data_IF_901882461648
#
_entry.id   IF_901882461648
#
_cell.length_a   1.000
_cell.length_b   1.000
_cell.length_c   1.000
_cell.angle_alpha   90.00
_cell.angle_beta   90.00
_cell.angle_gamma   90.00
#
_symmetry.space_group_name_H-M   'P 1'
#
loop_
_entity.id
_entity.type
_entity.pdbx_description
1 polymer ?
#
# COMPACT_ATOMS: atom_id res chain seq x y z
N UNK A 1 18.01 -8.22 5.26
CA UNK A 1 16.44 -8.74 4.99
C UNK A 1 16.22 -9.06 3.96
N UNK A 2 17.22 -8.52 2.38
CA UNK A 2 16.54 -8.71 1.03
C UNK A 2 17.25 -10.94 1.22
N UNK A 3 18.15 -10.53 1.57
CA UNK A 3 18.60 -12.12 1.97
C UNK A 3 17.77 -13.48 2.57
N UNK A 4 16.78 -13.02 3.60
CA UNK A 4 15.87 -14.02 4.02
C UNK A 4 14.92 -13.99 3.07
N UNK A 5 14.43 -13.37 2.10
CA UNK A 5 13.51 -13.58 1.01
C UNK A 5 13.99 -13.80 0.26
N UNK A 6 15.34 -13.92 -0.32
CA UNK A 6 16.32 -14.77 -1.15
C UNK A 6 16.41 -16.37 -0.86
N UNK A 7 16.43 -16.41 0.56
CA UNK A 7 16.95 -17.81 1.05
C UNK A 7 16.06 -19.04 1.19
N UNK A 8 14.36 -17.88 0.96
CA UNK A 8 13.14 -18.66 0.95
C UNK A 8 12.02 -18.63 -0.25
N UNK A 9 12.75 -18.09 -1.11
CA UNK A 9 12.31 -17.88 -2.33
C UNK A 9 12.43 -19.50 -3.16
N UNK A 10 11.50 -19.77 -4.09
CA UNK A 10 10.85 -21.02 -5.01
C UNK A 10 10.95 -22.39 -3.69
N UNK A 11 10.63 -22.09 -2.55
CA UNK A 11 10.49 -22.95 -1.41
C UNK A 11 8.81 -23.56 -1.92
N UNK A 12 8.52 -24.68 -1.08
CA UNK A 12 7.06 -25.39 -1.43
C UNK A 12 6.33 -24.87 -0.49
N UNK A 13 6.92 -23.76 0.16
CA UNK A 13 5.56 -22.82 1.12
C UNK A 13 5.76 -21.44 0.65
N UNK A 14 3.93 -21.06 0.41
CA UNK A 14 4.15 -19.44 0.08
C UNK A 14 4.49 -18.47 1.23
N UNK A 15 5.35 -17.60 0.59
CA UNK A 15 6.18 -16.38 1.68
C UNK A 15 5.36 -15.07 1.52
N UNK A 16 4.65 -14.46 1.91
CA UNK A 16 4.25 -13.09 1.91
C UNK A 16 5.07 -12.16 2.62
N UNK A 17 5.66 -11.17 1.60
CA UNK A 17 6.30 -9.83 2.63
C UNK A 17 4.88 -8.56 2.70
N UNK A 18 5.00 -8.56 3.65
CA UNK A 18 3.98 -7.82 4.45
C UNK A 18 4.26 -6.62 4.61
N UNK A 19 3.72 -5.22 4.07
CA UNK A 19 4.14 -3.68 4.19
C UNK A 19 3.22 -2.78 4.62
N UNK A 20 3.63 -1.65 5.95
CA UNK A 20 2.84 -0.80 6.55
C UNK A 20 3.23 0.67 5.93
N UNK A 21 1.99 1.39 5.46
CA UNK A 21 2.39 2.51 5.38
C UNK A 21 1.58 3.89 6.43
N UNK A 22 1.93 5.04 7.00
CA UNK A 22 1.47 5.72 7.44
C UNK A 22 1.70 5.99 8.74
N UNK A 23 2.86 5.08 9.32
CA UNK A 23 3.49 4.89 10.28
C UNK A 23 3.50 6.47 10.98
N UNK A 24 3.60 6.87 12.27
CA UNK A 24 4.21 8.03 13.22
C UNK A 24 5.52 8.28 12.82
N UNK A 25 5.33 9.75 12.25
CA UNK A 25 6.98 10.11 11.60
C UNK A 25 7.24 9.93 9.90
N UNK A 26 6.46 8.77 9.23
CA UNK A 26 6.95 8.02 8.19
C UNK A 26 6.20 9.50 7.38
N UNK A 27 7.02 9.62 5.83
CA UNK A 27 7.53 10.61 5.05
C UNK A 27 6.65 9.69 3.34
N UNK A 28 6.30 10.45 2.67
CA UNK A 28 5.69 10.19 1.37
C UNK A 28 7.38 9.35 0.45
N UNK A 29 8.84 9.88 1.16
CA UNK A 29 10.24 9.15 0.13
C UNK A 29 10.22 7.80 1.29
N UNK A 30 9.94 7.76 2.21
CA UNK A 30 10.07 6.63 2.86
C UNK A 30 9.42 5.61 2.88
N UNK A 31 8.28 6.25 2.38
CA UNK A 31 6.97 5.07 1.96
C UNK A 31 7.30 4.16 0.25
N UNK A 32 7.87 5.46 -0.22
CA UNK A 32 8.01 4.69 -2.04
C UNK A 32 9.88 4.15 -1.68
N UNK A 33 10.64 4.02 -0.61
CA UNK A 33 12.01 3.23 -0.23
C UNK A 33 11.14 2.20 -0.02
N UNK A 34 9.99 1.89 0.69
CA UNK A 34 9.29 0.56 0.78
C UNK A 34 9.43 0.06 -0.65
N UNK A 35 8.75 1.09 -1.51
CA UNK A 35 8.49 -0.13 -2.67
C UNK A 35 9.31 0.14 -3.61
N UNK A 36 10.12 0.74 -3.33
CA UNK A 36 11.77 0.24 -4.08
C UNK A 36 12.43 -0.90 -3.57
N UNK A 37 12.31 -1.12 -2.12
CA UNK A 37 12.54 -2.44 -1.63
C UNK A 37 11.69 -3.79 -2.02
N UNK A 38 10.40 -3.45 -1.89
CA UNK A 38 9.32 -4.49 -2.54
C UNK A 38 9.77 -4.97 -3.64
N UNK A 39 9.61 -4.25 -4.66
CA UNK A 39 10.69 -4.21 -6.40
C UNK A 39 11.80 -4.71 -6.98
N UNK A 40 11.98 -5.43 -5.40
CA UNK A 40 14.17 -6.23 -5.41
C UNK A 40 13.35 -7.23 -4.86
N UNK A 41 12.44 -7.99 -4.48
CA UNK A 41 12.04 -9.34 -3.59
C UNK A 41 11.85 -10.06 -5.16
N UNK A 42 12.43 -11.27 -4.69
CA UNK A 42 11.86 -12.43 -5.70
C UNK A 42 10.47 -12.49 -6.62
N UNK A 43 10.39 -13.05 -7.47
CA UNK A 43 9.13 -12.89 -8.05
C UNK A 43 8.15 -13.46 -7.29
N UNK A 44 9.04 -14.69 -7.05
CA UNK A 44 8.08 -15.94 -6.32
C UNK A 44 7.26 -15.42 -4.53
N UNK A 45 8.06 -14.15 -4.19
CA UNK A 45 7.47 -13.53 -3.03
C UNK A 45 6.04 -12.63 -2.91
N UNK A 46 5.33 -13.00 -2.90
CA UNK A 46 4.08 -12.25 -3.03
C UNK A 46 3.98 -11.01 -2.23
N UNK A 47 3.95 -9.65 -2.68
CA UNK A 47 4.68 -8.88 -1.40
C UNK A 47 4.56 -7.18 -2.11
N UNK A 48 2.72 -7.17 -2.82
CA UNK A 48 2.74 -5.79 -3.45
C UNK A 48 1.42 -5.30 -2.77
N UNK A 49 1.43 -5.74 -1.35
CA UNK A 49 0.46 -4.84 -0.67
C UNK A 49 0.85 -3.81 0.23
N UNK A 50 0.03 -3.08 0.87
CA UNK A 50 0.31 -2.34 2.09
C UNK A 50 -0.60 -1.82 2.98
N UNK A 51 -0.59 -2.24 4.10
CA UNK A 51 -1.86 -2.27 5.22
C UNK A 51 -1.38 -0.56 5.23
N UNK A 52 -2.74 0.25 6.20
CA UNK A 52 -2.52 1.45 6.33
C UNK A 52 -2.00 1.13 8.47
N UNK A 53 -1.34 1.80 8.48
CA UNK A 53 -0.73 2.11 10.45
C UNK A 53 -2.35 1.89 11.09
N UNK A 54 -2.67 1.09 12.00
CA UNK A 54 -4.38 1.38 12.75
C UNK A 54 -3.25 1.60 14.41
N UNK A 55 -3.36 2.78 14.87
CA UNK A 55 -3.01 3.60 16.14
C UNK A 55 -3.94 2.55 17.31
N UNK A 56 -3.41 1.37 17.70
CA UNK A 56 -4.21 0.79 18.28
C UNK A 56 -3.55 1.47 19.82
N UNK A 57 -4.88 1.23 20.63
CA UNK A 57 -4.71 1.67 22.48
C UNK A 57 -3.49 0.68 23.06
N UNK A 58 -2.93 1.34 24.01
CA UNK A 58 -1.91 0.98 24.66
C UNK A 58 -0.01 0.66 23.74
N UNK A 59 -0.49 1.08 22.31
CA UNK A 59 0.70 0.97 21.90
C UNK A 59 1.85 2.01 21.60
N UNK A 60 3.15 2.15 21.57
CA UNK A 60 3.73 2.57 21.95
C UNK A 60 4.03 4.03 20.90
N UNK A 61 3.13 3.15 19.69
CA UNK A 61 3.35 3.87 18.42
C UNK A 61 2.15 5.02 18.20
N UNK A 62 1.39 4.73 18.62
CA UNK A 62 -0.12 5.73 19.74
C UNK A 62 0.33 6.51 20.25
N UNK A 63 1.34 6.59 21.51
CA UNK A 63 1.32 7.58 22.33
C UNK A 63 2.33 8.71 21.25
N UNK A 64 2.99 8.25 20.79
CA UNK A 64 3.79 9.20 19.94
C UNK A 64 2.92 9.81 18.62
N UNK A 65 1.94 9.43 17.99
CA UNK A 65 0.89 9.47 17.03
C UNK A 65 0.15 11.14 17.90
N UNK A 66 -0.34 10.32 19.22
CA UNK A 66 -0.77 11.47 20.22
C UNK A 66 -0.08 12.69 20.27
N UNK A 67 1.51 12.37 20.81
CA UNK A 67 2.26 13.51 21.19
C UNK A 67 2.69 14.41 20.15
N UNK A 68 2.65 13.99 19.02
CA UNK A 68 3.02 14.82 17.56
C UNK A 68 1.80 15.11 17.25
N UNK A 69 0.59 15.27 17.45
CA UNK A 69 -0.39 15.97 17.10
C UNK A 69 -1.21 15.21 15.85
N UNK A 70 -1.11 13.80 15.64
CA UNK A 70 -1.52 13.12 14.39
C UNK A 70 -3.04 12.96 14.72
N UNK A 71 -3.29 12.25 15.57
CA UNK A 71 -4.57 11.41 16.13
C UNK A 71 -4.37 12.30 17.71
N UNK A 72 -6.14 12.15 17.85
CA UNK A 72 -6.77 12.50 18.52
C UNK A 72 -6.82 11.23 19.92
N UNK A 73 -6.28 11.84 21.04
CA UNK A 73 -6.46 10.51 22.77
C UNK A 73 -7.58 10.44 22.68
N UNK A 74 -8.96 10.24 22.09
CA UNK A 74 -10.05 9.77 22.29
C UNK A 74 -10.48 9.12 21.22
N UNK A 75 -9.87 8.96 19.82
CA UNK A 75 -10.08 8.28 18.70
C UNK A 75 -9.61 7.03 18.95
N UNK A 76 -10.83 6.31 18.58
CA UNK A 76 -11.45 4.79 18.87
C UNK A 76 -10.98 4.51 17.29
N UNK A 77 -9.70 3.14 17.34
CA UNK A 77 -9.58 2.60 16.37
C UNK A 77 -10.73 1.81 15.70
N UNK A 78 -11.48 2.14 14.30
CA UNK A 78 -12.28 1.39 13.47
C UNK A 78 -11.16 0.24 12.90
N UNK A 79 -11.66 -0.78 12.64
CA UNK A 79 -10.96 -1.56 11.55
C UNK A 79 -11.88 -1.80 10.03
N UNK A 80 -12.92 -0.91 9.73
CA UNK A 80 -13.84 -0.85 8.91
C UNK A 80 -12.46 -0.46 7.57
N UNK A 81 -12.64 -1.67 6.42
CA UNK A 81 -11.50 -1.38 5.32
C UNK A 81 -11.78 0.05 4.74
N UNK A 82 -12.54 0.90 4.85
CA UNK A 82 -13.41 2.31 4.38
C UNK A 82 -12.69 3.21 5.07
N UNK A 83 -12.18 2.82 6.45
CA UNK A 83 -11.78 4.16 7.52
C UNK A 83 -10.49 4.96 7.47
N UNK A 84 -9.60 4.43 5.73
CA UNK A 84 -8.40 4.69 6.01
C UNK A 84 -7.63 5.04 7.07
N UNK A 85 -6.45 6.00 6.83
CA UNK A 85 -5.99 6.65 7.77
C UNK A 85 -6.39 7.07 9.07
N UNK A 86 -6.34 6.79 10.01
CA UNK A 86 -6.42 7.47 11.37
C UNK A 86 -5.69 8.71 11.38
N UNK A 87 -4.05 8.95 10.96
CA UNK A 87 -3.55 9.42 11.51
C UNK A 87 -3.36 10.92 10.26
N UNK A 88 -3.27 12.03 10.50
CA UNK A 88 -3.14 12.99 9.37
C UNK A 88 -1.65 13.64 9.96
N UNK A 89 -0.62 13.49 8.70
CA UNK A 89 0.61 13.93 9.34
C UNK A 89 0.96 15.35 8.16
N UNK A 90 1.89 16.40 8.86
CA UNK A 90 1.95 17.81 8.00
C UNK A 90 2.24 17.29 6.91
N UNK A 91 3.23 16.49 6.85
CA UNK A 91 4.51 15.58 5.68
C UNK A 91 4.28 14.57 4.91
N UNK A 92 2.90 14.11 5.85
CA UNK A 92 2.27 12.76 5.01
C UNK A 92 0.77 13.39 5.49
N UNK A 93 -0.02 13.34 4.46
CA UNK A 93 -1.56 13.86 4.50
C UNK A 93 -2.18 12.39 4.72
N UNK A 94 -3.28 12.51 5.35
CA UNK A 94 -3.81 11.26 5.36
C UNK A 94 -4.47 10.72 4.39
N UNK A 95 -5.13 11.90 3.07
CA UNK A 95 -4.88 11.05 1.68
C UNK A 95 -4.43 10.91 1.01
N UNK A 96 -3.07 11.29 1.11
CA UNK A 96 -2.06 10.74 0.26
C UNK A 96 -1.34 9.22 0.84
N UNK A 97 -1.78 9.14 2.28
CA UNK A 97 -1.65 8.24 2.36
C UNK A 97 -2.50 6.73 2.56
N UNK A 98 -3.94 7.24 1.98
CA UNK A 98 -4.75 6.54 1.49
C UNK A 98 -4.53 6.11 0.00
N UNK A 99 -4.20 7.01 -0.19
CA UNK A 99 -3.95 6.87 -2.21
C UNK A 99 -2.49 6.19 -2.27
N UNK A 100 -1.80 6.55 -1.58
CA UNK A 100 -0.46 5.39 -1.97
C UNK A 100 -0.42 4.03 -1.09
N UNK A 101 -1.67 3.85 -0.38
CA UNK A 101 -1.54 2.15 -0.02
C UNK A 101 -2.90 1.42 -0.74
N UNK A 102 -3.71 2.19 -1.26
CA UNK A 102 -4.67 1.95 -2.88
C UNK A 102 -4.02 1.20 -3.81
N UNK A 103 -2.74 2.16 -4.30
CA UNK A 103 -2.02 2.36 -5.48
C UNK A 103 -0.61 1.20 -5.78
N UNK A 104 -0.40 0.93 -3.95
CA UNK A 104 0.87 0.61 -3.42
C UNK A 104 1.53 -0.80 -4.91
N UNK A 105 0.30 -1.77 -4.95
CA UNK A 105 0.82 -3.00 -5.95
C UNK A 105 1.03 -2.57 -7.38
N UNK A 106 0.76 -1.19 -7.96
CA UNK A 106 0.79 -1.09 -8.90
C UNK A 106 2.00 -0.15 -9.21
N UNK A 107 2.70 0.63 -7.94
CA UNK A 107 3.86 1.36 -7.55
C UNK A 107 4.77 0.17 -7.78
N UNK A 108 4.43 -1.46 -6.93
CA UNK A 108 5.95 -2.08 -6.62
C UNK A 108 5.87 -2.99 -8.44
N UNK A 109 4.36 -3.02 -9.21
CA UNK A 109 4.68 -4.10 -10.18
C UNK A 109 4.83 -3.91 -11.42
N UNK A 110 4.28 -2.43 -12.03
CA UNK A 110 4.38 -1.65 -12.88
C UNK A 110 5.47 -1.04 -13.14
N UNK A 111 6.25 -0.47 -14.22
CA UNK A 111 7.58 -0.01 -14.70
C UNK A 111 7.16 1.41 -14.28
N UNK A 112 8.47 2.19 -13.91
CA UNK A 112 8.31 3.47 -13.45
C UNK A 112 7.74 4.79 -14.54
N UNK A 113 7.84 4.47 -15.86
CA UNK A 113 6.75 5.05 -16.32
C UNK A 113 5.56 5.31 -16.32
N UNK A 114 4.54 4.20 -15.50
CA UNK A 114 3.74 4.15 -15.61
C UNK A 114 3.56 5.33 -14.02
N UNK A 115 4.37 5.79 -13.07
CA UNK A 115 4.04 6.54 -12.42
C UNK A 115 3.39 7.61 -12.32
N UNK A 116 3.41 8.40 -13.10
CA UNK A 116 2.37 9.57 -13.21
C UNK A 116 0.93 9.40 -13.29
N UNK A 117 0.99 8.11 -14.42
CA UNK A 117 -0.60 7.38 -14.52
C UNK A 117 -1.21 7.33 -12.97
N UNK A 118 -0.29 6.19 -12.31
CA UNK A 118 -0.52 5.57 -10.80
C UNK A 118 -0.92 6.80 -9.84
N UNK A 119 -0.18 7.73 -9.70
CA UNK A 119 -0.05 9.38 -9.41
C UNK A 119 -1.42 9.98 -9.25
N UNK A 120 -2.01 10.00 -10.61
CA UNK A 120 -3.04 10.46 -10.75
C UNK A 120 -4.61 9.33 -10.33
N UNK A 121 -4.26 7.84 -9.97
CA UNK A 121 -4.81 6.75 -9.39
C UNK A 121 -4.86 6.82 -8.02
N UNK A 122 -3.66 7.34 -7.55
CA UNK A 122 -3.99 8.20 -6.13
C UNK A 122 -5.27 8.97 -5.46
N UNK A 123 -5.61 9.63 -6.47
CA UNK A 123 -7.03 10.49 -6.22
C UNK A 123 -7.95 9.62 -5.36
N UNK A 124 -8.72 10.04 -4.27
CA UNK A 124 -10.16 9.43 -3.68
C UNK A 124 -11.00 9.86 -4.28
N UNK A 125 -11.18 10.18 -5.68
CA UNK A 125 -12.12 10.81 -6.58
C UNK A 125 -12.82 10.24 -7.58
N UNK A 126 -13.96 10.43 -8.59
CA UNK A 126 -14.09 9.51 -9.94
C UNK A 126 -12.95 9.39 -10.72
N UNK A 127 -12.41 10.53 -10.99
CA UNK A 127 -10.93 10.80 -11.84
C UNK A 127 -10.20 9.47 -11.33
N UNK A 128 -9.48 9.91 -10.23
CA UNK A 128 -8.45 8.65 -9.84
C UNK A 128 -8.94 7.23 -9.88
N UNK A 129 -10.29 6.85 -9.53
CA UNK A 129 -10.89 5.57 -9.88
C UNK A 129 -10.96 4.72 -11.02
N UNK A 130 -11.25 6.04 -12.06
CA UNK A 130 -10.90 5.37 -13.66
C UNK A 130 -9.78 5.25 -13.89
N UNK A 131 -8.80 5.86 -13.46
CA UNK A 131 -7.22 5.79 -14.00
C UNK A 131 -7.03 4.39 -13.14
N UNK A 132 -7.01 4.34 -11.88
CA UNK A 132 -6.97 2.96 -10.82
C UNK A 132 -7.71 1.45 -11.84
N UNK A 133 -8.76 1.75 -11.57
CA UNK A 133 -9.19 0.31 -12.78
C UNK A 133 -8.46 0.30 -13.91
N UNK A 134 -8.50 1.44 -14.33
CA UNK A 134 -7.75 0.85 -15.88
C UNK A 134 -6.32 0.30 -16.00
N UNK A 135 -5.63 0.94 -14.82
CA UNK A 135 -4.03 0.66 -14.50
C UNK A 135 -3.80 -0.93 -14.36
N UNK A 136 -5.36 -1.33 -13.41
CA UNK A 136 -5.69 -2.58 -12.46
C UNK A 136 -5.94 -3.80 -14.11
N UNK A 137 -6.93 -3.43 -14.89
CA UNK A 137 -7.23 -4.01 -15.91
C UNK A 137 -6.08 -4.33 -16.79
N UNK A 138 -5.07 -3.67 -16.81
CA UNK A 138 -3.52 -3.31 -17.93
C UNK A 138 -2.66 -4.13 -17.26
N UNK A 139 -2.37 -3.85 -16.11
CA UNK A 139 -1.45 -5.21 -15.25
C UNK A 139 -2.31 -6.61 -15.13
N UNK A 140 -3.16 -7.05 -14.97
CA UNK A 140 -3.89 -7.95 -15.10
C UNK A 140 -3.62 -8.67 -16.67
N UNK A 141 -4.07 -8.21 -17.26
CA UNK A 141 -3.95 -8.62 -18.80
C UNK A 141 -2.51 -9.15 -19.13
N UNK A 142 -2.04 -7.63 -18.70
CA UNK A 142 0.08 -8.47 -18.90
C UNK A 142 0.65 -9.31 -17.98
N UNK A 143 -0.24 -9.67 -16.67
CA UNK A 143 0.53 -10.53 -16.05
C UNK A 143 -0.18 -11.63 -16.28
N UNK A 144 -1.48 -12.28 -16.58
CA UNK A 144 -1.99 -13.42 -16.92
C UNK A 144 -3.16 -13.67 -18.03
N UNK A 145 -2.93 -12.97 -19.09
CA UNK A 145 -2.85 -12.69 -20.25
C UNK A 145 -4.49 -12.02 -20.24
N UNK A 146 -5.15 -12.05 -21.75
CA UNK A 146 -6.14 -11.43 -22.31
C UNK A 146 -7.29 -13.02 -21.75
N UNK A 147 -8.07 -12.40 -21.00
CA UNK A 147 -9.35 -13.48 -20.74
C UNK A 147 -9.44 -13.97 -19.59
N UNK A 148 -7.93 -13.86 -18.55
CA UNK A 148 -8.02 -14.80 -17.70
C UNK A 148 -8.90 -14.55 -16.32
N UNK A 149 -10.21 -14.10 -15.98
CA UNK A 149 -10.96 -14.29 -15.28
C UNK A 149 -12.19 -13.22 -15.79
N UNK A 150 -13.26 -14.11 -16.48
CA UNK A 150 -14.75 -13.22 -16.50
C UNK A 150 -15.01 -13.16 -15.14
N UNK A 151 -15.66 -12.25 -14.16
CA UNK A 151 -16.35 -11.70 -13.55
C UNK A 151 -17.15 -13.60 -13.18
N UNK A 152 -17.11 -14.00 -11.57
CA UNK A 152 -17.76 -15.04 -10.71
C UNK A 152 -18.74 -14.12 -10.80
N UNK A 153 -19.79 -14.58 -11.99
CA UNK A 153 -21.25 -14.07 -12.03
C UNK A 153 -21.62 -13.73 -10.37
N UNK A 154 -22.79 -13.25 -9.91
CA UNK A 154 -23.06 -13.09 -8.33
C UNK A 154 -22.75 -12.98 -6.89
#
# INVERSE_FOLDING_TARGET
MLDAFRAVAGRRYAVNGNSIVGMPGETRELAFDTIRFNRQLPKEIESSGAFIFAPYHGTSLREIAIREGYLDPESIVSLSHDAGSMLDMPQFRREEIIGLARTFSLYVKLPETSYPEIRIAERVDGVGDRHYESLLKRFREETYGVGALDPIDS
#
